data_IF_742538162040
#
_entry.id   IF_742538162040
#
_cell.length_a   1.000
_cell.length_b   1.000
_cell.length_c   1.000
_cell.angle_alpha   90.00
_cell.angle_beta   90.00
_cell.angle_gamma   90.00
#
_symmetry.space_group_name_H-M   'P 1'
#
loop_
_entity.id
_entity.type
_entity.pdbx_description
1 polymer ?
#
# COMPACT_ATOMS: atom_id res chain seq x y z
N UNK A 1 2.01 6.50 -11.59
CA UNK A 1 0.73 5.80 -11.36
C UNK A 1 1.03 4.41 -11.22
N UNK A 2 2.13 3.64 -10.55
CA UNK A 2 2.15 2.45 -11.21
C UNK A 2 2.26 1.49 -9.92
N UNK A 3 2.92 2.01 -8.76
CA UNK A 3 3.24 1.25 -7.41
C UNK A 3 1.69 0.89 -6.87
N UNK A 4 0.44 1.54 -7.06
CA UNK A 4 -1.14 1.48 -6.17
C UNK A 4 -1.41 0.31 -7.17
N UNK A 5 -1.60 -0.54 -6.59
CA UNK A 5 -2.66 -1.84 -7.28
C UNK A 5 -4.04 -1.63 -6.59
N UNK A 6 -5.11 -1.32 -7.19
CA UNK A 6 -6.32 -1.25 -7.29
C UNK A 6 -6.75 -2.75 -7.31
N UNK A 7 -7.75 -3.33 -6.20
CA UNK A 7 -8.75 -4.40 -6.30
C UNK A 7 -9.65 -4.24 -5.98
N UNK A 8 -11.12 -4.87 -6.28
CA UNK A 8 -11.96 -4.77 -5.72
C UNK A 8 -12.37 -5.76 -4.62
N UNK A 9 -12.80 -4.81 -3.68
CA UNK A 9 -13.28 -5.18 -2.35
C UNK A 9 -14.69 -6.28 -2.31
N UNK A 10 -15.01 -7.17 -3.08
CA UNK A 10 -16.74 -7.83 -2.58
C UNK A 10 -16.75 -8.88 -1.10
N UNK A 11 -17.26 -7.81 -0.44
CA UNK A 11 -18.19 -8.81 0.54
C UNK A 11 -19.41 -9.69 0.40
N UNK A 12 -19.02 -11.06 0.50
CA UNK A 12 -19.81 -11.80 -0.09
C UNK A 12 -21.28 -12.43 0.18
N UNK A 13 -21.07 -11.98 1.94
CA UNK A 13 -22.07 -12.13 2.79
C UNK A 13 -22.84 -10.90 3.31
N UNK A 14 -24.25 -11.23 2.92
CA UNK A 14 -25.37 -9.46 3.63
C UNK A 14 -25.36 -9.39 5.14
N UNK A 15 -24.24 -9.98 5.85
CA UNK A 15 -24.36 -9.70 6.92
C UNK A 15 -22.63 -9.80 7.45
N UNK A 16 -21.43 -9.78 6.73
CA UNK A 16 -20.38 -9.23 6.85
C UNK A 16 -19.93 -8.26 7.36
N UNK A 17 -20.93 -7.19 7.58
CA UNK A 17 -20.23 -6.15 8.15
C UNK A 17 -21.02 -5.92 9.21
N UNK A 18 -22.11 -6.38 8.95
CA UNK A 18 -23.02 -6.46 10.47
C UNK A 18 -22.28 -6.66 11.53
N UNK A 19 -22.20 -6.10 12.88
CA UNK A 19 -21.71 -6.22 14.02
C UNK A 19 -22.69 -7.79 14.79
N UNK A 20 -22.05 -8.18 14.82
CA UNK A 20 -22.34 -9.39 15.74
C UNK A 20 -23.33 -9.41 16.88
N UNK A 21 -24.85 -9.76 16.65
CA UNK A 21 -25.60 -9.78 17.43
C UNK A 21 -25.37 -9.82 18.64
N UNK A 22 -25.00 -9.22 19.77
CA UNK A 22 -24.60 -9.85 21.02
C UNK A 22 -25.92 -8.47 21.73
N UNK A 23 -27.03 -9.54 22.19
CA UNK A 23 -27.90 -9.41 23.25
C UNK A 23 -28.52 -8.07 23.08
N UNK A 24 -29.15 -7.41 22.04
CA UNK A 24 -30.38 -6.75 22.26
C UNK A 24 -30.93 -6.16 20.82
N UNK A 25 -32.36 -5.78 21.11
CA UNK A 25 -33.49 -5.74 20.09
C UNK A 25 -33.00 -4.44 19.30
N UNK A 26 -32.06 -4.15 19.28
CA UNK A 26 -31.62 -2.68 18.00
C UNK A 26 -31.42 -3.25 16.98
N UNK A 27 -31.69 -3.33 15.66
CA UNK A 27 -30.94 -3.28 14.61
C UNK A 27 -30.38 -1.88 14.54
N UNK A 28 -28.80 -2.63 14.75
CA UNK A 28 -28.08 -0.86 14.76
C UNK A 28 -27.73 -0.92 12.87
N UNK A 29 -27.42 0.26 12.68
CA UNK A 29 -27.58 0.38 11.50
C UNK A 29 -25.71 -0.11 11.20
N UNK A 30 -25.79 -0.84 9.75
CA UNK A 30 -24.72 -0.74 9.28
C UNK A 30 -23.53 0.15 9.94
N UNK A 31 -22.51 -0.41 10.60
CA UNK A 31 -21.20 0.58 10.98
C UNK A 31 -20.84 1.02 9.65
N UNK A 32 -20.32 2.35 9.41
CA UNK A 32 -19.89 3.19 8.36
C UNK A 32 -18.74 2.40 8.66
N UNK A 33 -17.97 1.61 7.64
CA UNK A 33 -16.97 1.26 7.59
C UNK A 33 -15.56 2.64 7.33
N UNK A 34 -15.12 3.61 7.69
CA UNK A 34 -14.36 4.70 7.18
C UNK A 34 -12.94 4.08 7.41
N UNK A 35 -11.96 4.99 6.68
CA UNK A 35 -10.72 4.25 6.68
C UNK A 35 -10.03 3.01 6.80
N UNK A 36 -11.09 1.90 6.06
CA UNK A 36 -10.56 0.57 6.39
C UNK A 36 -8.90 0.09 6.63
N UNK A 37 -8.54 -0.64 7.14
CA UNK A 37 -7.18 -0.90 7.32
C UNK A 37 -7.48 -2.51 6.79
N UNK A 38 -6.68 -3.43 5.75
CA UNK A 38 -6.49 -4.68 5.22
C UNK A 38 -5.66 -5.34 5.42
N UNK A 39 -5.28 -6.41 6.63
CA UNK A 39 -4.70 -7.17 6.34
C UNK A 39 -4.10 -8.43 5.85
N UNK A 40 -3.72 -9.08 4.64
CA UNK A 40 -3.42 -9.96 4.63
C UNK A 40 -2.53 -10.61 5.46
N UNK A 41 -3.15 -12.46 5.54
CA UNK A 41 -2.60 -13.56 6.26
C UNK A 41 -2.57 -14.25 5.56
N UNK A 42 -1.45 -14.61 5.09
CA UNK A 42 -1.43 -16.19 5.08
C UNK A 42 -0.89 -17.34 5.16
N UNK A 43 -1.79 -18.22 6.14
CA UNK A 43 -1.70 -19.05 6.65
C UNK A 43 -0.88 -20.32 5.73
N UNK A 44 -1.50 -21.08 4.74
CA UNK A 44 -0.90 -21.44 3.67
C UNK A 44 -1.10 -21.01 2.12
N UNK A 45 -0.58 -22.21 1.16
CA UNK A 45 -1.00 -21.63 -0.31
C UNK A 45 -2.20 -21.99 -0.33
N UNK A 46 -3.16 -22.39 -0.19
CA UNK A 46 -4.66 -22.62 -0.25
C UNK A 46 -5.95 -22.03 0.98
N UNK A 47 -5.15 -21.08 1.81
CA UNK A 47 -5.96 -21.21 2.75
C UNK A 47 -4.99 -19.54 3.35
N UNK A 48 -6.20 -18.32 2.86
CA UNK A 48 -5.39 -17.16 3.05
C UNK A 48 -7.10 -16.25 3.79
N UNK A 49 -6.00 -15.67 4.84
CA UNK A 49 -6.94 -15.00 5.84
C UNK A 49 -6.81 -13.54 6.11
N UNK A 50 -8.19 -12.56 5.84
CA UNK A 50 -8.07 -10.79 5.86
C UNK A 50 -8.35 -10.40 6.77
N UNK A 51 -7.56 -9.64 7.59
CA UNK A 51 -8.22 -8.98 8.78
C UNK A 51 -8.36 -7.27 8.49
N UNK A 52 -9.50 -7.13 9.04
CA UNK A 52 -10.26 -5.51 9.21
C UNK A 52 -10.06 -5.18 10.07
N UNK A 53 -9.10 -3.53 10.29
CA UNK A 53 -8.90 -3.08 11.03
C UNK A 53 -9.31 -1.92 11.11
N UNK A 54 -10.58 -1.01 12.32
CA UNK A 54 -10.65 0.26 11.74
C UNK A 54 -10.19 1.16 13.12
N UNK A 55 -10.36 2.75 12.79
CA UNK A 55 -9.84 3.45 13.66
C UNK A 55 -11.34 4.35 14.32
N UNK A 56 -11.06 4.65 15.15
CA UNK A 56 -12.60 5.35 15.65
C UNK A 56 -12.95 6.58 14.80
N UNK A 57 -14.32 6.98 14.98
CA UNK A 57 -14.94 7.81 14.00
C UNK A 57 -14.32 9.10 13.61
N UNK A 58 -14.00 9.78 14.69
CA UNK A 58 -13.27 10.75 14.96
C UNK A 58 -11.66 11.19 14.09
N UNK A 59 -11.00 9.68 14.19
CA UNK A 59 -9.95 9.53 13.80
C UNK A 59 -9.74 9.36 12.33
N UNK A 60 -10.97 8.74 11.36
CA UNK A 60 -11.34 8.39 10.62
C UNK A 60 -11.07 9.35 9.25
N UNK A 61 -11.64 10.34 9.56
CA UNK A 61 -12.30 11.77 9.03
C UNK A 61 -11.31 12.71 8.79
N UNK A 62 -10.25 12.36 10.11
CA UNK A 62 -8.71 13.26 9.74
C UNK A 62 -7.80 11.86 9.09
N UNK A 63 -7.73 10.88 8.87
CA UNK A 63 -6.72 9.95 8.45
C UNK A 63 -7.39 10.16 6.73
N UNK A 64 -8.43 10.10 6.42
CA UNK A 64 -8.91 10.50 5.11
C UNK A 64 -8.19 11.77 4.61
N UNK A 65 -8.40 12.77 5.02
CA UNK A 65 -8.18 14.06 5.01
C UNK A 65 -6.81 14.40 4.71
N UNK A 66 -6.02 13.57 5.28
CA UNK A 66 -4.49 13.65 5.65
C UNK A 66 -4.02 12.25 4.11
N UNK A 67 -4.61 11.40 4.07
CA UNK A 67 -3.99 10.75 3.01
C UNK A 67 -4.53 11.13 1.69
N UNK A 68 -5.64 12.29 1.03
CA UNK A 68 -6.29 13.27 0.22
C UNK A 68 -5.55 14.02 -0.02
N UNK A 69 -4.47 14.38 1.30
CA UNK A 69 -4.17 15.96 0.78
C UNK A 69 -2.88 15.99 -0.24
N UNK A 70 -3.24 16.94 -1.26
CA UNK A 70 -2.77 17.29 -2.36
C UNK A 70 -1.54 18.66 -2.10
N UNK A 71 -1.66 19.14 -0.91
CA UNK A 71 -1.23 20.31 -1.25
C UNK A 71 0.33 20.09 -0.38
N UNK A 72 0.66 19.60 0.65
CA UNK A 72 1.72 19.06 1.29
C UNK A 72 2.62 18.43 0.50
N UNK A 73 2.80 17.54 -0.42
CA UNK A 73 3.84 16.53 -0.85
C UNK A 73 4.94 16.78 -0.96
N UNK A 74 5.75 18.08 -0.51
CA UNK A 74 6.96 18.27 -0.82
C UNK A 74 7.77 17.23 -0.07
N UNK A 75 8.99 16.43 -0.87
CA UNK A 75 9.85 15.67 0.13
C UNK A 75 10.91 16.55 0.75
N UNK A 76 10.90 15.74 1.73
CA UNK A 76 12.30 16.47 3.22
C UNK A 76 13.02 16.00 2.75
N UNK A 77 14.44 16.71 2.94
CA UNK A 77 15.85 16.52 2.67
C UNK A 77 16.46 15.05 3.47
N UNK A 78 15.76 15.48 4.60
CA UNK A 78 16.60 14.36 5.84
C UNK A 78 15.66 13.31 6.62
N UNK A 79 15.59 12.53 6.96
CA UNK A 79 14.67 11.52 7.70
C UNK A 79 14.79 12.12 8.86
N UNK A 80 15.34 12.69 9.67
CA UNK A 80 15.33 13.76 10.79
C UNK A 80 14.04 14.87 10.78
N UNK A 81 14.02 15.38 9.39
CA UNK A 81 12.85 16.58 9.10
C UNK A 81 11.80 15.69 8.87
N UNK A 82 11.80 14.24 8.29
CA UNK A 82 10.54 13.59 8.42
C UNK A 82 9.70 13.25 9.11
N UNK A 83 9.01 14.50 10.16
CA UNK A 83 8.77 13.99 11.22
C UNK A 83 6.70 13.96 10.74
N UNK A 84 6.32 13.32 11.14
CA UNK A 84 4.62 13.49 10.97
C UNK A 84 3.97 14.40 11.00
N UNK A 85 3.44 14.26 9.53
CA UNK A 85 2.28 15.21 9.23
C UNK A 85 1.31 15.77 10.82
N UNK A 86 1.46 14.99 11.68
CA UNK A 86 0.88 15.32 13.23
C UNK A 86 1.31 14.30 13.96
N UNK A 87 2.08 15.05 14.90
CA UNK A 87 2.18 14.32 16.33
C UNK A 87 1.21 13.29 17.02
N UNK A 88 -0.25 12.89 16.22
CA UNK A 88 -1.01 12.26 16.48
C UNK A 88 -0.85 10.69 16.27
N UNK A 89 -1.02 9.84 17.13
CA UNK A 89 -1.28 8.66 16.60
C UNK A 89 -2.68 7.88 16.76
N UNK A 90 -2.59 7.36 14.93
CA UNK A 90 -3.95 6.97 14.73
C UNK A 90 -4.11 5.44 15.53
N UNK A 91 -5.26 4.84 15.86
CA UNK A 91 -5.29 3.52 16.96
C UNK A 91 -6.08 2.80 15.78
N UNK A 92 -5.89 1.81 15.35
CA UNK A 92 -6.57 0.79 14.61
C UNK A 92 -6.90 0.04 15.81
N UNK A 93 -7.98 -0.50 15.89
CA UNK A 93 -8.21 -1.68 16.48
C UNK A 93 -9.01 -2.81 15.17
N UNK A 94 -8.62 -4.44 15.75
CA UNK A 94 -8.75 -5.34 15.08
C UNK A 94 -10.94 -5.38 14.74
N UNK A 95 -11.53 -5.20 14.07
CA UNK A 95 -12.72 -5.18 13.74
C UNK A 95 -12.85 -6.84 13.56
N UNK A 96 -12.76 -7.82 12.50
CA UNK A 96 -12.95 -8.78 12.15
C UNK A 96 -11.70 -9.61 11.34
N UNK A 97 -12.16 -10.86 11.09
CA UNK A 97 -11.69 -11.74 10.15
C UNK A 97 -12.35 -12.06 9.44
N UNK A 98 -11.58 -12.08 8.29
CA UNK A 98 -12.88 -12.63 6.69
C UNK A 98 -11.25 -13.64 6.26
N UNK A 99 -12.25 -14.69 5.68
CA UNK A 99 -11.70 -15.73 4.46
C UNK A 99 -11.61 -15.36 3.41
N UNK A 100 -10.30 -14.94 3.44
CA UNK A 100 -10.04 -14.35 1.75
C UNK A 100 -10.03 -15.08 0.61
N UNK A 101 -10.71 -15.04 -0.65
CA UNK A 101 -10.82 -15.90 -1.76
C UNK A 101 -10.02 -14.76 -2.87
N UNK A 102 -8.59 -14.35 -3.19
CA UNK A 102 -8.21 -13.90 -3.85
C UNK A 102 -8.32 -14.42 -5.40
N UNK A 103 -9.24 -14.10 -6.58
CA UNK A 103 -9.30 -14.58 -7.92
C UNK A 103 -8.47 -13.25 -8.12
N UNK A 104 -7.10 -13.59 -8.34
CA UNK A 104 -5.92 -12.92 -9.34
C UNK A 104 -6.62 -13.17 -10.70
N UNK A 105 -6.55 -12.16 -11.79
CA UNK A 105 -6.58 -12.56 -13.13
C UNK A 105 -5.79 -13.66 -13.47
N UNK A 106 -5.76 -14.97 -14.01
CA UNK A 106 -5.16 -16.03 -14.75
C UNK A 106 -3.72 -15.53 -15.75
N UNK A 107 -4.39 -14.77 -16.15
CA UNK A 107 -3.86 -13.20 -17.75
C UNK A 107 -3.01 -12.59 -16.82
N UNK A 108 -1.40 -13.05 -16.52
CA UNK A 108 -0.33 -11.93 -16.12
C UNK A 108 -0.53 -10.96 -16.82
N UNK A 109 -0.68 -9.69 -16.51
CA UNK A 109 -0.60 -8.37 -17.43
C UNK A 109 -1.94 -7.73 -17.89
N UNK A 110 -3.24 -8.54 -17.62
CA UNK A 110 -4.35 -7.63 -17.91
C UNK A 110 -5.40 -7.19 -17.32
N UNK A 111 -5.41 -6.16 -16.48
CA UNK A 111 -5.90 -5.69 -15.86
C UNK A 111 -7.57 -6.34 -15.98
N UNK A 112 -8.38 -6.65 -14.98
CA UNK A 112 -9.69 -7.34 -14.31
C UNK A 112 -10.68 -6.49 -15.36
N UNK A 113 -10.91 -5.02 -14.76
CA UNK A 113 -11.46 -4.04 -15.13
C UNK A 113 -10.86 -2.62 -15.25
N UNK A 114 -11.39 -1.72 -15.50
CA UNK A 114 -11.22 -0.31 -15.31
C UNK A 114 -12.14 0.34 -14.70
N UNK A 115 -11.69 0.77 -13.66
CA UNK A 115 -12.92 2.09 -13.19
C UNK A 115 -12.19 3.30 -13.49
N UNK A 116 -13.59 4.66 -13.86
CA UNK A 116 -13.14 5.86 -14.41
C UNK A 116 -13.17 6.91 -13.37
N UNK A 117 -12.81 7.54 -12.64
CA UNK A 117 -12.85 8.53 -11.52
C UNK A 117 -13.28 9.85 -12.65
N UNK A 118 -13.91 10.32 -12.25
CA UNK A 118 -14.15 11.82 -12.62
C UNK A 118 -13.46 12.94 -11.80
N UNK A 119 -12.45 13.81 -11.93
CA UNK A 119 -11.89 14.72 -10.74
C UNK A 119 -12.67 16.41 -11.65
N UNK A 120 -13.77 16.73 -11.07
CA UNK A 120 -14.64 18.08 -11.47
C UNK A 120 -13.55 18.94 -11.22
N UNK A 121 -12.64 18.74 -10.66
CA UNK A 121 -12.17 19.87 -9.94
C UNK A 121 -11.09 20.83 -11.50
N UNK A 122 -10.06 19.37 -12.12
CA UNK A 122 -9.69 19.38 -13.40
C UNK A 122 -10.30 19.44 -14.68
N UNK A 123 -12.01 18.93 -14.41
CA UNK A 123 -12.60 18.38 -15.84
C UNK A 123 -12.10 17.41 -16.70
N UNK A 124 -10.90 16.29 -15.89
CA UNK A 124 -10.17 15.21 -16.46
C UNK A 124 -11.39 13.86 -15.72
N UNK A 125 -10.52 12.78 -17.17
CA UNK A 125 -11.16 11.49 -16.32
C UNK A 125 -10.23 10.84 -16.29
N UNK A 126 -9.13 10.29 -14.67
CA UNK A 126 -8.91 9.67 -14.37
C UNK A 126 -9.26 7.59 -14.71
N UNK A 127 -8.28 7.09 -14.98
CA UNK A 127 -8.50 5.69 -15.31
C UNK A 127 -7.99 5.20 -14.22
N UNK A 128 -8.41 4.20 -13.34
CA UNK A 128 -7.78 3.46 -12.34
C UNK A 128 -7.66 1.83 -12.96
N UNK A 129 -6.46 1.52 -13.06
CA UNK A 129 -6.41 0.03 -13.18
C UNK A 129 -7.03 -1.16 -12.20
N UNK A 130 -8.07 -1.75 -12.10
CA UNK A 130 -8.18 -2.93 -11.40
C UNK A 130 -7.26 -3.96 -11.83
N UNK A 131 -6.46 -4.59 -10.68
CA UNK A 131 -5.86 -5.84 -10.79
C UNK A 131 -6.47 -6.92 -10.64
N UNK A 132 -7.37 -7.11 -9.64
CA UNK A 132 -8.31 -8.28 -9.47
C UNK A 132 -9.40 -7.94 -8.56
N UNK A 133 -9.98 -8.63 -7.89
CA UNK A 133 -10.60 -9.14 -6.88
C UNK A 133 -10.98 -9.67 -5.53
N UNK A 134 -11.28 -9.50 -4.62
CA UNK A 134 -10.62 -10.08 -3.78
C UNK A 134 -12.66 -10.76 -3.05
N UNK A 135 -12.47 -11.63 -2.77
CA UNK A 135 -14.30 -12.27 -2.30
C UNK A 135 -14.04 -12.33 -1.02
N UNK A 136 -13.88 -11.34 -0.07
CA UNK A 136 -14.32 -11.86 1.62
C UNK A 136 -15.24 -12.40 2.25
N UNK A 137 -15.57 -13.35 2.46
CA UNK A 137 -16.36 -14.32 2.79
C UNK A 137 -16.44 -14.35 4.95
N UNK A 138 -17.65 -14.30 5.51
CA UNK A 138 -17.37 -14.62 6.88
C UNK A 138 -17.93 -15.68 7.08
N UNK A 139 -16.76 -16.75 7.93
CA UNK A 139 -16.45 -18.22 7.59
C UNK A 139 -16.12 -18.14 9.24
N UNK A 140 -16.63 -19.08 10.30
CA UNK A 140 -16.60 -19.61 10.99
C UNK A 140 -14.67 -19.86 11.31
N UNK A 141 -14.27 -19.72 12.37
CA UNK A 141 -12.54 -19.75 11.89
C UNK A 141 -12.62 -21.11 13.32
N UNK A 142 -11.75 -21.74 12.54
CA UNK A 142 -11.63 -23.29 13.32
C UNK A 142 -10.68 -23.11 14.49
N UNK A 143 -11.08 -23.53 15.67
CA UNK A 143 -10.67 -23.84 16.87
C UNK A 143 -9.22 -23.96 16.70
N UNK A 144 -8.41 -24.41 15.64
CA UNK A 144 -7.09 -25.33 15.74
C UNK A 144 -6.24 -24.36 14.70
N UNK A 145 -6.97 -23.43 13.89
CA UNK A 145 -6.58 -22.08 13.36
C UNK A 145 -6.21 -21.21 14.33
N UNK A 146 -7.59 -20.94 14.56
CA UNK A 146 -7.54 -19.56 15.36
C UNK A 146 -6.53 -19.38 16.51
N UNK A 147 -5.31 -19.88 16.66
CA UNK A 147 -4.26 -19.44 17.47
C UNK A 147 -3.06 -18.83 16.96
N UNK A 148 -2.89 -19.76 15.62
CA UNK A 148 -1.84 -19.76 14.24
C UNK A 148 -2.37 -18.13 14.29
N UNK A 149 -3.90 -17.92 13.53
CA UNK A 149 -4.34 -16.45 13.08
C UNK A 149 -3.95 -15.56 13.87
N UNK A 150 -3.87 -15.36 15.30
CA UNK A 150 -4.38 -14.55 16.26
C UNK A 150 -2.66 -14.15 16.73
N UNK A 151 -1.59 -15.20 16.36
CA UNK A 151 -0.39 -14.95 16.45
C UNK A 151 0.34 -14.04 15.33
N UNK A 152 -0.51 -14.41 14.36
CA UNK A 152 -0.11 -13.62 12.93
C UNK A 152 -0.75 -12.43 12.93
N UNK A 153 -1.86 -11.91 13.59
CA UNK A 153 -2.61 -10.53 13.26
C UNK A 153 -2.33 -10.10 14.94
N UNK A 154 -2.39 -8.71 14.84
CA UNK A 154 -2.59 -7.78 15.56
C UNK A 154 -3.69 -7.13 16.32
N UNK A 155 -3.85 -7.21 17.25
CA UNK A 155 -4.81 -6.54 17.93
C UNK A 155 -5.23 -5.21 17.83
N UNK A 156 -3.94 -4.65 18.01
CA UNK A 156 -3.91 -3.20 18.02
C UNK A 156 -2.47 -2.39 17.04
N UNK A 157 -2.93 -1.62 15.55
CA UNK A 157 -2.15 -0.99 14.65
C UNK A 157 -2.28 0.65 15.27
N UNK A 158 -0.63 0.83 15.62
CA UNK A 158 -0.47 2.31 15.62
C UNK A 158 0.44 3.11 14.41
N UNK A 159 -0.96 3.51 13.96
CA UNK A 159 -0.96 4.74 12.50
C UNK A 159 -0.05 5.58 12.52
N UNK A 160 0.97 6.40 12.11
CA UNK A 160 1.65 7.19 11.93
C UNK A 160 1.78 7.85 10.74
N UNK A 161 1.38 9.16 10.11
CA UNK A 161 1.38 9.72 8.77
C UNK A 161 2.44 10.72 8.63
N UNK A 162 2.92 10.33 7.95
CA UNK A 162 4.24 11.49 7.39
C UNK A 162 4.41 11.77 5.65
N UNK A 163 5.12 12.64 5.60
CA UNK A 163 5.44 12.75 4.56
C UNK A 163 6.83 11.79 3.98
N UNK A 164 6.90 11.69 2.13
CA UNK A 164 8.02 10.53 1.66
C UNK A 164 9.10 11.30 1.95
N UNK A 165 10.07 10.96 1.57
CA UNK A 165 12.15 11.64 2.19
C UNK A 165 12.10 11.29 0.81
N UNK A 166 13.13 12.46 0.16
CA UNK A 166 13.76 12.09 -1.34
C UNK A 166 14.39 10.89 -1.81
N UNK A 167 14.85 10.42 -0.28
CA UNK A 167 15.69 8.51 -0.53
C UNK A 167 14.18 7.88 -0.71
N UNK A 168 12.53 7.72 -0.08
CA UNK A 168 12.36 6.93 -0.01
C UNK A 168 11.10 7.22 -1.72
N UNK A 169 11.13 8.73 -2.11
CA UNK A 169 11.03 8.86 -3.33
C UNK A 169 11.86 8.31 -4.60
N UNK A 170 13.52 8.40 -4.45
CA UNK A 170 14.65 7.68 -5.43
C UNK A 170 14.22 6.57 -5.53
N UNK A 171 14.25 5.80 -4.25
CA UNK A 171 14.20 4.34 -4.62
C UNK A 171 12.68 3.58 -5.20
N UNK A 172 11.32 4.90 -5.26
CA UNK A 172 10.18 4.13 -5.83
C UNK A 172 10.24 5.21 -7.19
N UNK A 173 11.15 5.87 -8.01
CA UNK A 173 11.48 6.25 -9.06
C UNK A 173 12.48 5.19 -9.58
N UNK A 174 13.34 4.65 -9.20
CA UNK A 174 14.10 3.44 -9.50
C UNK A 174 13.36 2.30 -9.73
N UNK A 175 12.54 1.85 -8.96
CA UNK A 175 11.70 0.94 -8.75
C UNK A 175 10.45 0.92 -10.35
N UNK A 176 10.15 2.09 -10.72
CA UNK A 176 9.29 2.35 -11.58
C UNK A 176 10.27 2.71 -13.47
N UNK A 177 11.48 2.49 -13.29
CA UNK A 177 11.94 2.56 -14.40
C UNK A 177 12.55 1.44 -14.86
N UNK A 178 12.33 0.56 -13.38
CA UNK A 178 12.37 -0.96 -14.29
C UNK A 178 11.11 -1.62 -15.26
N UNK A 179 10.26 -0.49 -15.29
CA UNK A 179 8.73 -1.43 -15.75
C UNK A 179 8.42 0.09 -16.97
N UNK A 180 9.11 0.84 -16.82
CA UNK A 180 9.11 2.25 -17.77
C UNK A 180 10.30 3.02 -18.22
N UNK A 181 11.32 2.32 -18.49
CA UNK A 181 12.99 2.46 -18.61
C UNK A 181 12.78 3.96 -19.39
N UNK A 182 12.67 5.40 -18.65
CA UNK A 182 12.76 6.80 -19.64
C UNK A 182 13.93 7.02 -19.85
N UNK A 183 14.49 6.87 -21.19
CA UNK A 183 15.62 7.53 -21.96
C UNK A 183 15.86 8.80 -21.18
N UNK A 184 16.21 8.62 -20.25
CA UNK A 184 16.85 10.64 -20.21
C UNK A 184 18.01 10.65 -21.29
N UNK A 185 17.36 11.82 -22.31
CA UNK A 185 18.81 11.88 -23.45
C UNK A 185 19.66 12.13 -22.55
N UNK A 186 20.78 11.45 -22.31
CA UNK A 186 21.86 12.35 -21.53
C UNK A 186 22.20 13.64 -22.47
N UNK A 187 21.83 14.67 -21.55
CA UNK A 187 22.55 15.79 -21.63
C UNK A 187 23.87 15.58 -21.93
N UNK A 188 24.50 15.64 -22.99
CA UNK A 188 26.04 15.31 -23.20
C UNK A 188 26.17 17.24 -22.88
N UNK A 189 27.21 17.77 -21.69
CA UNK A 189 28.06 18.65 -20.81
C UNK A 189 27.40 17.91 -19.60
N UNK A 190 28.71 18.10 -18.58
CA UNK A 190 30.29 18.33 -18.56
C UNK A 190 30.99 17.28 -18.10
N UNK A 191 32.29 16.37 -18.69
CA UNK A 191 33.25 15.61 -18.00
C UNK A 191 34.15 17.02 -16.83
N UNK A 192 34.01 16.76 -15.99
CA UNK A 192 34.75 17.39 -14.62
C UNK A 192 35.90 16.15 -14.61
N UNK A 193 37.06 16.47 -15.08
CA UNK A 193 38.10 15.64 -14.97
C UNK A 193 38.55 16.06 -13.30
N UNK A 194 39.27 14.77 -12.63
CA UNK A 194 40.59 14.90 -11.70
C UNK A 194 40.60 13.12 -11.43
N UNK A 195 41.00 12.45 -11.90
CA UNK A 195 41.60 11.57 -10.84
C UNK A 195 43.01 10.86 -11.39
N UNK A 196 43.80 11.84 -10.78
CA UNK A 196 45.40 11.58 -11.01
C UNK A 196 46.03 10.39 -11.42
N UNK A 197 47.37 11.04 -12.17
CA UNK A 197 48.04 10.55 -13.24
C UNK A 197 49.08 9.89 -11.73
N UNK A 198 49.27 8.69 -11.95
CA UNK A 198 50.10 7.57 -11.12
C UNK A 198 50.95 6.87 -12.17
N UNK A 199 52.37 6.95 -12.35
CA UNK A 199 53.16 5.97 -13.09
C UNK A 199 53.30 4.93 -12.92
N UNK A 200 53.07 3.82 -14.13
CA UNK A 200 53.52 2.51 -13.91
C UNK A 200 54.55 2.55 -15.19
N UNK A 201 56.39 2.44 -14.93
CA UNK A 201 57.05 2.27 -16.06
C UNK A 201 57.21 1.35 -16.46
N UNK A 202 56.24 1.00 -17.83
CA UNK A 202 56.52 -0.48 -18.72
C UNK A 202 58.20 -0.57 -18.56
N UNK A 203 58.72 -2.01 -18.26
CA UNK A 203 59.76 -2.58 -18.20
C UNK A 203 59.93 -3.90 -19.20
N UNK A 204 60.50 -3.83 -19.89
CA UNK A 204 60.74 -3.83 -21.35
C UNK A 204 60.51 -5.55 -20.86
N UNK A 205 60.26 -6.37 -22.12
CA UNK A 205 60.38 -7.68 -22.86
C UNK A 205 60.18 -7.87 -24.18
N UNK A 206 60.94 -7.63 -25.01
CA UNK A 206 60.73 -8.79 -26.31
C UNK A 206 62.49 -8.90 -26.95
N UNK A 207 62.90 -10.50 -26.96
CA UNK A 207 63.27 -11.03 -28.09
C UNK A 207 65.09 -10.34 -28.18
N UNK A 208 65.88 -11.10 -27.90
CA UNK A 208 66.72 -12.16 -28.71
C UNK A 208 66.93 -13.31 -28.00
#
# INVERSE_FOLDING_TARGET
>A
MLDQNFYDIKFSSSSSLKKERTNKRKAEEPSDIKAPLFKLISLSDTTNFMTLYTANDNDCDLVNALLSDTTENAPVSSPEEAKPSSDKIFTYQKLRDYDSNSRMSSNAGLFRQLAITFDEKTSTALFVPIKGKIELKKRRIDNFIEPKLRALSYDVINLNIREPTRTEINERDIRRSNFDPMEFGADEEEANEEVAKEEVTVGDTHLA
#
